data_IF_656836334689
#
_entry.id   IF_656836334689
#
_cell.length_a   1.000
_cell.length_b   1.000
_cell.length_c   1.000
_cell.angle_alpha   90.00
_cell.angle_beta   90.00
_cell.angle_gamma   90.00
#
_symmetry.space_group_name_H-M   'P 1'
#
loop_
_entity.id
_entity.type
_entity.pdbx_description
1 polymer ?
#
# COMPACT_ATOMS: atom_id res chain seq x y z
N UNK A 1 -6.51 -18.43 -17.70
CA UNK A 1 -6.32 -20.15 -17.44
C UNK A 1 -6.35 -20.43 -16.16
N UNK A 2 -5.14 -20.40 -15.30
CA UNK A 2 -5.23 -21.18 -14.12
C UNK A 2 -6.05 -21.05 -13.46
N UNK A 3 -6.64 -19.15 -12.85
CA UNK A 3 -7.22 -18.71 -12.15
C UNK A 3 -9.00 -19.74 -12.48
N UNK A 4 -9.37 -19.58 -13.85
CA UNK A 4 -10.49 -20.22 -13.73
C UNK A 4 -10.28 -21.66 -13.44
N UNK A 5 -9.56 -22.40 -13.55
CA UNK A 5 -9.42 -24.24 -13.03
C UNK A 5 -9.60 -23.84 -11.62
N UNK A 6 -8.59 -22.76 -10.77
CA UNK A 6 -8.70 -23.12 -9.33
C UNK A 6 -10.48 -22.21 -8.73
N UNK A 7 -10.72 -21.25 -9.76
CA UNK A 7 -11.95 -21.05 -9.21
C UNK A 7 -13.25 -22.15 -9.50
N UNK A 8 -13.19 -22.99 -10.76
CA UNK A 8 -14.12 -24.02 -11.01
C UNK A 8 -13.84 -25.04 -9.77
N UNK A 9 -12.70 -25.76 -9.74
CA UNK A 9 -12.43 -26.46 -8.46
C UNK A 9 -12.74 -26.39 -6.96
N UNK A 10 -12.67 -24.85 -6.92
CA UNK A 10 -13.12 -24.67 -5.26
C UNK A 10 -14.77 -24.17 -5.68
N UNK A 11 -15.57 -23.80 -6.39
CA UNK A 11 -16.84 -23.91 -6.57
C UNK A 11 -17.48 -24.89 -6.79
N UNK A 12 -16.86 -26.10 -7.16
CA UNK A 12 -17.06 -27.35 -7.18
C UNK A 12 -17.47 -28.43 -5.78
N UNK A 13 -16.45 -27.75 -4.91
CA UNK A 13 -16.67 -28.34 -3.69
C UNK A 13 -17.45 -27.08 -2.62
N UNK A 14 -17.23 -26.08 -3.14
CA UNK A 14 -18.13 -25.23 -1.74
C UNK A 14 -19.36 -24.21 -2.80
N UNK A 15 -20.13 -24.59 -3.08
CA UNK A 15 -21.66 -23.99 -3.77
C UNK A 15 -21.78 -22.79 -3.66
N UNK A 16 -21.34 -22.25 -1.93
CA UNK A 16 -22.26 -21.56 -1.88
C UNK A 16 -21.17 -20.13 -1.38
N UNK A 17 -20.34 -20.20 -1.41
CA UNK A 17 -19.57 -19.78 -0.48
C UNK A 17 -18.61 -18.57 -1.66
N UNK A 18 -18.66 -17.21 -0.63
CA UNK A 18 -17.80 -16.17 -1.69
C UNK A 18 -16.85 -16.56 -2.05
N UNK A 19 -15.98 -16.33 -3.11
CA UNK A 19 -14.75 -16.23 -3.25
C UNK A 19 -14.20 -14.68 -3.37
N UNK A 20 -12.71 -14.74 -2.84
CA UNK A 20 -12.22 -14.14 -3.10
C UNK A 20 -11.30 -13.73 -4.46
N UNK A 21 -11.66 -13.13 -5.55
CA UNK A 21 -10.65 -13.44 -6.47
C UNK A 21 -9.66 -12.01 -7.00
N UNK A 22 -8.52 -12.62 -7.19
CA UNK A 22 -7.46 -11.02 -7.89
C UNK A 22 -6.83 -11.11 -8.51
N UNK A 23 -5.87 -9.99 -9.08
CA UNK A 23 -5.39 -10.18 -10.08
C UNK A 23 -3.51 -10.70 -9.88
N UNK A 24 -2.87 -10.86 -10.72
CA UNK A 24 -1.02 -11.04 -10.28
C UNK A 24 -0.13 -9.95 -10.20
N UNK A 25 1.34 -9.89 -10.12
CA UNK A 25 1.65 -8.82 -9.48
C UNK A 25 1.25 -8.52 -8.30
N UNK A 26 1.20 -9.23 -7.01
CA UNK A 26 0.51 -9.08 -5.54
C UNK A 26 -0.44 -8.53 -5.57
N UNK A 27 -1.86 -8.94 -6.52
CA UNK A 27 -2.71 -8.39 -6.32
C UNK A 27 -3.29 -6.55 -6.87
N UNK A 28 -2.24 -6.24 -7.64
CA UNK A 28 -1.68 -5.03 -8.38
C UNK A 28 -3.09 -4.57 -9.11
N UNK A 29 -4.01 -3.22 -8.51
CA UNK A 29 -4.78 -3.06 -9.37
C UNK A 29 -4.46 -2.92 -11.53
N UNK A 30 -3.31 -2.50 -11.80
CA UNK A 30 -2.82 -2.90 -12.93
C UNK A 30 -2.92 -4.54 -13.45
N UNK A 31 -3.20 -5.54 -12.74
CA UNK A 31 -3.18 -6.94 -13.10
C UNK A 31 -5.44 -7.06 -12.92
N UNK A 32 -5.46 -6.86 -11.90
CA UNK A 32 -7.08 -7.09 -12.13
C UNK A 32 -7.66 -6.18 -13.00
N UNK A 33 -7.49 -5.10 -13.56
CA UNK A 33 -8.19 -4.29 -14.83
C UNK A 33 -7.49 -5.48 -15.68
N UNK A 34 -6.89 -6.41 -16.07
CA UNK A 34 -6.83 -7.49 -17.54
C UNK A 34 -7.60 -8.49 -17.52
N UNK A 35 -7.97 -8.86 -15.83
CA UNK A 35 -9.07 -9.81 -16.12
C UNK A 35 -10.47 -9.80 -16.57
N UNK A 36 -10.84 -10.47 -17.46
CA UNK A 36 -12.17 -10.82 -18.27
C UNK A 36 -13.34 -11.05 -16.92
N UNK A 37 -13.88 -10.49 -16.19
CA UNK A 37 -14.70 -11.22 -14.97
C UNK A 37 -15.85 -12.38 -15.83
N UNK A 38 -16.11 -12.32 -17.22
CA UNK A 38 -17.28 -12.80 -17.79
C UNK A 38 -16.60 -14.44 -18.07
N UNK A 39 -15.24 -14.59 -17.79
CA UNK A 39 -14.96 -15.75 -17.64
C UNK A 39 -15.29 -17.04 -16.30
N UNK A 40 -15.43 -16.19 -15.52
CA UNK A 40 -15.95 -16.50 -14.21
C UNK A 40 -17.45 -16.45 -13.60
N UNK A 41 -18.53 -17.08 -14.65
CA UNK A 41 -19.78 -16.89 -14.59
C UNK A 41 -20.40 -17.29 -13.16
N UNK A 42 -20.32 -16.25 -12.21
CA UNK A 42 -20.78 -16.42 -10.86
C UNK A 42 -20.83 -14.91 -10.17
N UNK A 43 -21.50 -14.83 -9.67
CA UNK A 43 -22.21 -13.40 -8.92
C UNK A 43 -21.85 -13.34 -7.45
N UNK A 44 -21.37 -14.18 -7.23
CA UNK A 44 -20.33 -14.65 -5.56
C UNK A 44 -19.49 -14.45 -5.36
N UNK A 45 -18.99 -13.77 -6.03
CA UNK A 45 -17.47 -12.99 -5.95
C UNK A 45 -17.34 -11.70 -5.52
N UNK A 46 -16.21 -11.82 -4.45
CA UNK A 46 -15.27 -10.44 -4.47
C UNK A 46 -14.33 -10.03 -5.30
N UNK A 47 -14.27 -9.23 -5.77
CA UNK A 47 -12.87 -8.95 -6.62
C UNK A 47 -11.97 -7.70 -5.73
N UNK A 48 -10.36 -8.68 -5.58
CA UNK A 48 -9.76 -7.81 -4.46
C UNK A 48 -8.24 -7.51 -5.49
N UNK A 49 -7.69 -6.27 -5.15
CA UNK A 49 -6.59 -5.37 -5.45
C UNK A 49 -5.87 -5.16 -4.11
N UNK A 50 -4.72 -4.92 -3.92
CA UNK A 50 -3.83 -3.90 -3.34
C UNK A 50 -3.36 -2.72 -3.69
N UNK A 51 -3.13 -1.75 -2.29
CA UNK A 51 -2.29 -0.59 -2.66
C UNK A 51 -1.56 -0.31 -1.93
N UNK A 52 -0.48 0.17 -1.80
CA UNK A 52 0.55 0.99 -0.49
C UNK A 52 1.45 1.81 -1.53
N UNK A 53 0.84 2.35 -2.45
CA UNK A 53 1.42 3.93 -3.29
C UNK A 53 1.43 5.15 -2.36
N UNK A 54 1.81 6.11 -1.95
CA UNK A 54 3.53 5.78 -2.47
C UNK A 54 4.50 4.71 -1.68
N UNK A 55 4.82 3.78 -2.37
CA UNK A 55 5.37 2.49 -2.12
C UNK A 55 6.91 2.62 -1.26
N UNK A 56 7.32 4.03 -1.33
CA UNK A 56 8.45 5.13 -0.87
C UNK A 56 8.23 5.34 0.61
N UNK A 57 7.34 5.59 0.53
CA UNK A 57 6.77 6.01 1.60
C UNK A 57 6.16 5.20 2.58
N UNK A 58 4.96 4.18 2.34
CA UNK A 58 4.63 2.99 2.86
C UNK A 58 5.61 1.70 3.59
N UNK A 59 6.95 1.84 3.09
CA UNK A 59 7.80 0.66 3.24
C UNK A 59 8.96 1.02 3.92
N UNK A 60 9.39 2.01 4.24
CA UNK A 60 10.61 2.74 4.77
C UNK A 60 11.40 1.62 5.63
N UNK A 61 12.62 1.67 5.36
CA UNK A 61 13.56 0.72 5.98
C UNK A 61 13.43 -0.63 6.21
N UNK A 62 12.24 -1.35 5.42
CA UNK A 62 12.26 -2.39 5.20
C UNK A 62 13.08 -3.35 4.68
N UNK A 63 13.46 -4.33 4.81
CA UNK A 63 14.91 -5.31 4.40
C UNK A 63 14.25 -5.93 3.30
N UNK A 64 12.95 -6.21 3.30
CA UNK A 64 12.92 -7.51 2.11
C UNK A 64 12.22 -6.58 0.62
N UNK A 65 12.10 -5.65 0.71
CA UNK A 65 11.62 -4.37 -0.10
C UNK A 65 12.79 -3.91 -1.29
N UNK A 66 13.26 -5.06 -1.91
CA UNK A 66 14.26 -4.78 -3.47
C UNK A 66 15.73 -4.09 -2.55
N UNK A 67 16.62 -2.93 -3.57
CA UNK A 67 17.46 -2.79 -3.27
C UNK A 67 17.53 -1.69 -2.81
N UNK A 68 16.43 -0.97 -2.66
CA UNK A 68 16.44 0.67 -2.25
C UNK A 68 15.74 0.85 -1.33
N UNK A 69 14.45 0.27 -0.70
CA UNK A 69 14.23 0.67 0.70
C UNK A 69 14.76 0.50 1.77
N UNK A 70 15.72 -0.41 1.91
CA UNK A 70 16.01 -1.02 3.23
C UNK A 70 17.01 0.81 3.89
N UNK A 71 17.30 1.73 2.34
CA UNK A 71 18.29 2.87 3.06
C UNK A 71 17.45 3.98 3.54
N UNK A 72 15.93 3.67 2.99
CA UNK A 72 15.18 4.57 3.18
C UNK A 72 14.50 4.80 4.35
N UNK A 73 14.36 5.88 5.36
CA UNK A 73 13.50 6.15 6.70
C UNK A 73 13.75 7.74 6.87
N UNK A 74 13.07 7.75 7.51
CA UNK A 74 12.40 9.49 8.08
C UNK A 74 11.59 10.21 7.05
N UNK A 75 11.13 9.77 5.92
CA UNK A 75 10.18 10.81 5.35
C UNK A 75 9.34 10.93 5.94
N UNK A 76 8.64 11.89 5.72
CA UNK A 76 7.34 12.35 6.18
C UNK A 76 5.70 11.80 6.01
N UNK A 77 4.51 11.15 5.62
CA UNK A 77 3.49 11.66 4.89
C UNK A 77 2.62 12.54 5.48
N UNK A 78 2.09 13.38 4.68
CA UNK A 78 3.00 13.64 3.57
C UNK A 78 4.53 14.27 3.34
N UNK A 79 5.10 14.21 1.97
CA UNK A 79 6.21 15.11 2.26
C UNK A 79 6.31 16.59 2.18
N UNK A 80 5.61 17.33 1.97
CA UNK A 80 4.69 18.10 2.67
C UNK A 80 4.45 18.61 3.87
N UNK A 81 4.30 17.86 4.84
CA UNK A 81 3.93 18.10 6.34
C UNK A 81 5.04 18.50 6.90
N UNK A 82 6.12 18.87 6.34
CA UNK A 82 7.15 19.37 7.03
C UNK A 82 7.75 20.37 5.87
N UNK A 83 8.17 21.65 7.07
CA UNK A 83 9.24 22.45 6.25
C UNK A 83 10.05 21.95 5.29
N UNK A 84 10.06 22.76 3.97
CA UNK A 84 11.43 21.93 2.70
C UNK A 84 12.84 21.57 3.44
N UNK A 85 13.36 23.15 4.27
CA UNK A 85 14.76 22.66 4.80
C UNK A 85 14.67 21.49 6.04
N UNK A 86 13.48 20.89 6.70
CA UNK A 86 13.77 19.83 7.60
C UNK A 86 13.54 18.25 6.56
N UNK A 87 12.66 18.77 5.26
CA UNK A 87 12.67 17.43 4.38
C UNK A 87 13.94 17.70 3.81
N UNK A 88 14.71 18.50 3.13
CA UNK A 88 16.13 18.18 2.78
C UNK A 88 17.00 17.76 3.61
N UNK A 89 17.09 17.77 4.87
CA UNK A 89 17.85 17.22 6.03
C UNK A 89 17.51 16.01 6.10
N UNK A 90 16.54 15.50 5.55
CA UNK A 90 15.92 14.04 5.85
C UNK A 90 16.75 13.22 4.77
N UNK A 91 16.47 14.01 3.51
CA UNK A 91 17.10 13.77 2.01
C UNK A 91 18.53 13.39 2.21
N UNK A 92 19.27 14.42 2.83
CA UNK A 92 20.31 14.20 2.53
C UNK A 92 21.32 13.59 3.72
N UNK A 93 20.25 12.97 4.87
CA UNK A 93 20.30 11.80 5.49
C UNK A 93 20.55 10.06 4.72
N UNK A 94 19.23 10.37 4.18
CA UNK A 94 19.14 8.85 2.95
C UNK A 94 20.19 9.08 2.22
N UNK A 95 20.74 10.17 1.55
CA UNK A 95 21.48 10.02 0.48
C UNK A 95 23.14 9.73 1.49
N UNK A 96 23.64 10.17 2.35
CA UNK A 96 24.76 9.73 3.35
C UNK A 96 24.36 8.11 3.45
N UNK A 97 23.28 7.98 4.58
CA UNK A 97 23.22 6.43 4.12
C UNK A 97 23.91 5.65 2.77
N UNK A 98 22.84 5.93 2.13
CA UNK A 98 23.26 5.34 0.59
C UNK A 98 24.93 5.55 0.17
N UNK A 99 25.22 6.30 0.36
CA UNK A 99 27.08 6.52 -0.37
C UNK A 99 27.71 5.83 0.68
N UNK A 100 27.10 5.24 2.14
CA UNK A 100 27.73 4.74 3.10
C UNK A 100 28.17 3.36 2.97
N UNK A 101 26.57 2.29 2.55
CA UNK A 101 26.08 0.99 3.03
C UNK A 101 26.05 0.52 1.55
N UNK A 102 25.60 1.36 0.49
CA UNK A 102 25.06 0.82 -1.00
C UNK A 102 26.37 0.09 -1.17
N UNK A 103 26.25 -1.03 -1.99
CA UNK A 103 27.62 -0.77 -3.17
C UNK A 103 28.14 -0.30 -3.78
N UNK A 104 29.21 -0.14 -3.78
CA UNK A 104 29.81 1.00 -5.17
C UNK A 104 29.18 1.80 -6.48
N UNK A 105 28.57 0.46 -6.79
CA UNK A 105 28.23 0.29 -8.55
C UNK A 105 26.88 0.28 -8.74
N UNK A 106 26.34 0.76 -7.49
CA UNK A 106 24.45 0.59 -7.29
C UNK A 106 24.77 2.17 -6.80
N UNK A 107 25.21 2.85 -6.02
CA UNK A 107 25.21 4.30 -5.40
C UNK A 107 24.53 4.95 -5.96
N UNK A 108 25.01 5.61 -7.57
CA UNK A 108 24.39 6.64 -8.57
C UNK A 108 23.31 6.27 -8.87
N UNK A 109 22.71 4.93 -8.88
CA UNK A 109 21.48 4.30 -9.24
C UNK A 109 20.34 4.84 -8.68
N UNK A 110 20.77 4.43 -7.06
CA UNK A 110 19.98 4.35 -6.35
C UNK A 110 19.58 5.97 -5.65
N UNK A 111 20.72 6.51 -5.52
CA UNK A 111 20.72 8.32 -5.37
C UNK A 111 19.59 8.52 -6.57
N UNK A 112 19.96 8.74 -8.11
CA UNK A 112 19.12 8.78 -8.96
C UNK A 112 17.72 8.72 -8.39
N UNK A 113 17.57 7.67 -8.30
CA UNK A 113 16.00 6.77 -7.97
C UNK A 113 15.26 7.75 -6.83
N UNK A 114 15.94 7.90 -6.40
CA UNK A 114 15.17 8.71 -4.37
C UNK A 114 14.55 10.19 -5.27
N UNK A 115 15.45 10.39 -5.93
CA UNK A 115 15.34 12.06 -6.42
C UNK A 115 14.34 11.63 -7.78
N UNK A 116 13.92 10.70 -8.19
CA UNK A 116 12.61 10.65 -8.91
C UNK A 116 11.63 10.20 -8.05
N UNK A 117 11.76 9.15 -7.19
CA UNK A 117 10.64 9.12 -6.25
C UNK A 117 10.44 10.31 -5.98
N UNK A 118 11.06 10.76 -5.16
CA UNK A 118 10.68 12.43 -4.31
C UNK A 118 9.94 13.02 -5.30
N UNK A 119 10.77 13.70 -6.61
CA UNK A 119 9.80 14.45 -7.56
C UNK A 119 8.67 13.86 -7.95
N UNK A 120 8.27 12.75 -8.17
CA UNK A 120 7.11 12.33 -8.53
C UNK A 120 6.00 12.39 -7.37
N UNK A 121 6.27 12.87 -6.07
CA UNK A 121 5.11 12.91 -5.24
C UNK A 121 5.48 14.00 -4.15
N UNK A 122 6.60 15.02 -4.93
CA UNK A 122 6.52 16.59 -3.65
C UNK A 122 5.42 17.70 -4.04
N UNK A 123 4.45 17.41 -4.18
CA UNK A 123 2.82 18.35 -4.18
C UNK A 123 2.03 17.36 -4.09
N UNK A 124 0.66 18.18 -3.20
CA UNK A 124 -0.42 17.26 -2.74
C UNK A 124 -0.89 16.46 -3.82
N UNK A 125 -1.10 17.24 -5.47
CA UNK A 125 -1.93 17.59 -6.37
C UNK A 125 -1.14 15.55 -7.13
N UNK A 126 0.47 15.92 -7.25
CA UNK A 126 1.28 14.35 -7.43
C UNK A 126 0.98 13.36 -6.79
N UNK A 127 0.80 14.11 -5.36
CA UNK A 127 0.30 12.73 -4.11
C UNK A 127 -0.52 12.47 -4.43
N UNK A 128 -1.46 13.26 -4.46
CA UNK A 128 -3.10 12.50 -5.01
C UNK A 128 -3.49 11.48 -6.64
N UNK A 129 -2.23 12.17 -7.33
CA UNK A 129 -2.65 11.57 -8.18
C UNK A 129 -2.35 10.10 -8.31
N UNK A 130 -1.32 10.03 -7.65
CA UNK A 130 -0.23 8.45 -7.15
C UNK A 130 -1.69 7.60 -6.62
N UNK A 131 -1.96 7.95 -5.86
CA UNK A 131 -2.34 7.59 -4.09
C UNK A 131 -4.16 6.96 -5.07
N UNK A 132 -4.50 7.90 -6.03
CA UNK A 132 -5.93 7.78 -6.69
C UNK A 132 -6.00 6.71 -7.85
N UNK A 133 -4.89 6.77 -8.25
CA UNK A 133 -4.36 5.87 -9.86
C UNK A 133 -4.68 4.48 -9.66
N UNK A 134 -4.79 3.71 -8.62
CA UNK A 134 -5.31 2.17 -8.32
C UNK A 134 -6.72 1.83 -8.26
N UNK A 135 -7.31 2.94 -7.86
CA UNK A 135 -9.03 3.37 -7.36
C UNK A 135 -9.55 3.72 -8.78
N UNK A 136 -8.71 4.75 -9.86
CA UNK A 136 -9.73 5.01 -10.89
C UNK A 136 -9.20 3.93 -12.36
N UNK A 137 -8.40 3.08 -11.76
CA UNK A 137 -7.94 2.00 -12.74
C UNK A 137 -9.21 0.61 -12.32
N UNK A 138 -9.20 0.00 -10.97
CA UNK A 138 -10.55 -0.65 -10.40
C UNK A 138 -11.67 -0.05 -10.62
N UNK A 139 -11.78 1.38 -10.90
CA UNK A 139 -13.30 1.21 -10.90
C UNK A 139 -13.43 1.59 -12.14
N UNK A 140 -12.89 2.01 -13.18
CA UNK A 140 -12.68 2.08 -14.98
C UNK A 140 -13.17 0.43 -14.92
N UNK A 141 -12.37 -0.90 -14.94
CA UNK A 141 -12.41 -1.84 -15.06
C UNK A 141 -13.95 -2.42 -14.56
N UNK A 142 -14.26 -2.19 -13.12
CA UNK A 142 -15.72 -2.23 -12.71
C UNK A 142 -17.03 -1.66 -13.59
N UNK A 143 -16.74 -0.51 -13.94
CA UNK A 143 -17.69 -0.08 -14.59
C UNK A 143 -18.06 -0.81 -16.32
N UNK A 144 -16.91 -1.08 -16.89
CA UNK A 144 -16.46 -1.89 -18.54
C UNK A 144 -17.14 -2.93 -18.15
N UNK A 145 -17.34 -3.67 -17.10
CA UNK A 145 -17.48 -5.21 -17.12
C UNK A 145 -18.88 -5.22 -16.60
N UNK A 146 -19.16 -4.43 -15.98
CA UNK A 146 -20.90 -4.18 -15.12
C UNK A 146 -20.49 -5.14 -13.38
N UNK A 147 -19.30 -5.00 -13.12
CA UNK A 147 -19.00 -5.33 -11.61
C UNK A 147 -19.49 -4.20 -10.58
N UNK A 148 -20.13 -4.69 -9.41
CA UNK A 148 -20.80 -3.96 -8.83
C UNK A 148 -19.55 -3.21 -7.73
N UNK A 149 -19.39 -1.98 -7.22
CA UNK A 149 -18.27 -1.48 -6.44
C UNK A 149 -18.40 -2.60 -5.05
N UNK A 150 -20.01 -2.54 -4.69
CA UNK A 150 -19.75 -3.20 -2.83
C UNK A 150 -19.14 -5.03 -3.45
N UNK A 151 -18.90 -4.86 -4.82
CA UNK A 151 -17.93 -6.78 -4.90
C UNK A 151 -16.62 -6.10 -5.01
N UNK A 152 -16.03 -5.04 -4.65
CA UNK A 152 -14.08 -4.83 -4.71
C UNK A 152 -14.35 -4.78 -3.46
N UNK A 153 -12.57 -4.90 -3.10
CA UNK A 153 -12.28 -4.74 -1.50
C UNK A 153 -11.07 -4.27 -1.92
N UNK A 154 -10.56 -3.11 -1.37
CA UNK A 154 -9.20 -3.05 -0.93
C UNK A 154 -8.37 -4.24 -0.27
N UNK A 155 -8.14 -4.75 -0.29
CA UNK A 155 -7.79 -6.29 0.65
C UNK A 155 -6.65 -5.85 1.68
N UNK A 156 -5.55 -4.90 0.81
CA UNK A 156 -4.41 -4.60 1.61
C UNK A 156 -3.78 -2.98 1.41
N UNK A 157 -3.82 -2.51 2.72
CA UNK A 157 -3.26 -1.10 2.48
C UNK A 157 -2.69 -1.44 3.81
N UNK A 158 -1.55 -0.19 3.70
CA UNK A 158 -1.23 0.22 5.69
C UNK A 158 0.44 0.80 5.20
N UNK A 159 1.16 1.89 5.94
CA UNK A 159 2.30 2.10 6.38
C UNK A 159 2.86 1.43 7.81
N UNK A 160 4.38 1.04 7.35
CA UNK A 160 5.03 0.84 8.31
C UNK A 160 5.35 1.23 9.22
N UNK A 161 5.34 0.54 10.86
CA UNK A 161 5.50 1.01 11.85
C UNK A 161 6.84 1.10 11.88
N UNK A 162 7.69 -0.54 11.88
CA UNK A 162 8.91 -0.48 12.28
C UNK A 162 9.39 -1.57 11.78
N UNK A 163 10.75 -1.57 10.98
CA UNK A 163 10.95 -2.97 10.35
C UNK A 163 12.10 -3.88 11.43
N UNK A 164 11.65 -5.22 11.38
CA UNK A 164 12.73 -5.69 12.28
C UNK A 164 14.31 -5.68 12.08
N UNK A 165 14.68 -5.56 13.53
CA UNK A 165 16.04 -5.14 13.20
C UNK A 165 16.17 -3.48 13.14
N UNK A 166 15.50 -2.77 12.72
CA UNK A 166 15.27 -1.12 12.64
C UNK A 166 14.95 -0.70 13.17
N UNK A 167 16.03 0.21 14.15
CA UNK A 167 15.46 1.02 15.56
C UNK A 167 14.71 2.10 15.22
N UNK A 168 14.21 2.50 13.63
CA UNK A 168 14.03 4.00 13.25
C UNK A 168 12.19 3.04 13.59
N UNK A 169 11.59 4.27 14.23
CA UNK A 169 9.76 3.79 14.53
C UNK A 169 9.63 5.30 13.90
N UNK A 170 8.48 4.76 12.33
CA UNK A 170 7.64 5.61 11.66
C UNK A 170 6.55 6.68 12.39
N UNK A 171 6.98 8.11 12.72
CA UNK A 171 5.46 8.67 13.90
C UNK A 171 4.25 8.22 13.49
N UNK A 172 3.55 8.04 14.50
CA UNK A 172 2.10 7.21 14.29
C UNK A 172 0.73 8.45 13.52
N UNK A 173 1.19 9.38 13.71
CA UNK A 173 0.35 10.58 12.93
C UNK A 173 0.81 10.50 11.30
N UNK A 174 1.69 10.27 11.21
CA UNK A 174 1.70 10.53 9.23
C UNK A 174 1.17 8.71 9.18
N UNK A 175 1.44 7.89 9.72
CA UNK A 175 0.79 6.29 9.20
C UNK A 175 -0.66 6.35 9.69
N UNK A 176 -1.16 7.61 10.62
CA UNK A 176 -2.63 7.16 10.79
C UNK A 176 -3.42 8.19 9.59
N UNK A 177 -2.54 9.60 9.37
CA UNK A 177 -2.73 10.27 7.89
C UNK A 177 -2.98 9.43 6.89
N UNK A 178 -2.23 8.40 6.47
CA UNK A 178 -2.13 7.58 5.28
C UNK A 178 -3.23 6.58 5.43
N UNK A 179 -3.50 5.96 6.30
CA UNK A 179 -4.70 4.92 6.74
C UNK A 179 -5.87 5.86 6.57
N UNK A 180 -6.29 7.37 6.92
CA UNK A 180 -7.48 7.63 7.00
C UNK A 180 -7.52 7.95 5.46
N UNK A 181 -6.43 8.65 4.80
CA UNK A 181 -6.52 9.04 3.20
C UNK A 181 -6.93 7.45 2.45
N UNK A 182 -6.42 6.43 2.77
CA UNK A 182 -6.66 5.44 1.51
C UNK A 182 -8.49 4.47 2.34
N UNK A 183 -8.94 4.83 3.60
CA UNK A 183 -9.94 4.52 4.11
C UNK A 183 -10.72 5.44 3.01
N UNK A 184 -10.67 6.53 3.28
CA UNK A 184 -11.43 7.38 2.45
C UNK A 184 -11.48 7.46 0.99
N UNK A 185 -10.32 7.02 0.46
CA UNK A 185 -10.45 6.83 -1.16
C UNK A 185 -11.29 5.11 -1.41
N UNK A 186 -11.48 4.50 -0.32
CA UNK A 186 -12.28 3.30 -0.74
C UNK A 186 -13.20 3.73 -0.41
N UNK A 187 -13.89 4.17 0.54
CA UNK A 187 -15.01 4.24 0.52
C UNK A 187 -15.93 5.31 -0.20
N UNK A 188 -15.23 6.43 -0.74
CA UNK A 188 -15.45 7.18 -2.05
C UNK A 188 -15.53 6.27 -3.38
N UNK A 189 -15.33 5.24 -3.61
CA UNK A 189 -15.75 4.48 -4.17
C UNK A 189 -16.56 3.26 -4.15
N UNK A 190 -17.05 3.11 -2.70
CA UNK A 190 -17.72 2.02 -2.28
C UNK A 190 -17.07 0.64 -2.27
N UNK A 191 -16.21 0.72 -1.95
CA UNK A 191 -15.27 -0.54 -2.04
C UNK A 191 -14.94 -0.94 -0.47
N UNK A 192 -15.12 -1.91 -0.26
CA UNK A 192 -14.43 -2.20 1.52
C UNK A 192 -13.85 -2.58 1.36
N UNK A 193 -12.68 -2.66 2.67
CA UNK A 193 -11.23 -2.03 2.72
C UNK A 193 -10.62 -3.55 4.31
N UNK A 194 -9.36 -4.05 3.97
CA UNK A 194 -8.30 -4.20 4.89
C UNK A 194 -7.00 -3.86 5.53
N UNK A 195 -7.25 -3.03 6.79
CA UNK A 195 -5.35 -2.60 6.82
C UNK A 195 -5.06 -3.28 7.51
N UNK A 196 -3.83 -3.34 6.56
CA UNK A 196 -2.44 -4.08 7.57
C UNK A 196 -1.58 -3.40 7.97
N UNK A 197 -1.60 -4.18 9.45
CA UNK A 197 -1.84 -5.50 9.52
C UNK A 197 -2.22 -5.77 11.16
N UNK A 198 -2.60 -6.15 11.87
CA UNK A 198 -3.19 -6.65 13.06
C UNK A 198 -1.41 -6.18 14.34
N UNK A 199 -0.23 -7.19 13.70
CA UNK A 199 1.08 -7.13 14.32
C UNK A 199 1.89 -7.05 13.35
N UNK A 200 3.19 -7.47 13.55
CA UNK A 200 4.55 -7.06 13.05
C UNK A 200 4.89 -5.82 12.72
N UNK A 201 5.47 -5.64 11.93
CA UNK A 201 6.08 -4.16 10.81
C UNK A 201 5.28 -3.65 10.35
N UNK A 202 3.81 -3.67 10.62
CA UNK A 202 2.97 -2.87 10.03
C UNK A 202 1.84 -2.28 11.43
N UNK A 203 2.23 -3.44 12.63
CA UNK A 203 1.23 -3.58 13.32
C UNK A 203 0.60 -2.30 13.44
N UNK A 204 -0.84 -2.32 14.11
CA UNK A 204 -1.43 -1.36 14.63
C UNK A 204 -2.69 -1.75 16.02
N UNK A 205 -2.19 -2.73 16.22
CA UNK A 205 -2.21 -3.08 17.75
C UNK A 205 -1.00 -3.43 18.72
N UNK A 206 -0.48 -5.10 18.08
CA UNK A 206 0.67 -5.19 18.41
C UNK A 206 1.97 -4.77 18.02
N UNK A 207 2.61 -3.95 18.29
CA UNK A 207 4.18 -4.12 17.69
C UNK A 207 4.90 -5.14 18.29
N UNK A 208 6.24 -5.28 17.99
CA UNK A 208 7.37 -5.82 18.20
C UNK A 208 7.21 -7.03 19.47
N UNK A 209 8.24 -8.08 20.22
CA UNK A 209 8.14 -8.61 21.26
C UNK A 209 6.89 -8.31 22.28
N UNK A 210 5.91 -8.33 22.16
CA UNK A 210 4.71 -8.67 22.90
C UNK A 210 4.20 -6.62 23.17
N UNK A 211 5.33 -6.12 22.98
CA UNK A 211 4.48 -4.51 23.20
C UNK A 211 3.04 -3.84 22.06
N UNK A 212 2.54 -2.97 22.63
CA UNK A 212 1.56 -2.67 21.73
C UNK A 212 2.03 -1.18 20.46
N UNK A 213 1.07 -1.06 19.59
CA UNK A 213 1.42 -0.27 18.83
C UNK A 213 0.94 1.12 19.26
N UNK A 214 1.38 2.70 18.87
CA UNK A 214 0.31 3.79 19.32
C UNK A 214 -1.20 3.50 18.62
N UNK A 215 -1.91 4.21 19.32
CA UNK A 215 -3.12 4.26 19.10
C UNK A 215 -4.09 4.93 18.24
N UNK A 216 -3.14 6.11 17.42
CA UNK A 216 -3.08 7.03 16.32
C UNK A 216 -4.23 6.43 14.88
N UNK A 217 -3.63 4.72 14.69
CA UNK A 217 -3.80 4.21 13.08
C UNK A 217 -5.51 3.88 13.78
N UNK A 218 -5.60 3.19 14.94
CA UNK A 218 -6.79 2.45 15.63
C UNK A 218 -7.73 3.46 15.84
N UNK A 219 -7.65 4.58 16.20
CA UNK A 219 -8.60 5.63 16.58
C UNK A 219 -9.10 6.33 15.45
N UNK A 220 -8.11 6.33 13.99
CA UNK A 220 -8.69 7.06 13.34
C UNK A 220 -9.55 5.47 12.56
N UNK A 221 -9.16 4.39 12.49
CA UNK A 221 -10.24 3.24 11.73
C UNK A 221 -11.84 3.10 13.47
N UNK A 222 -11.70 3.35 14.42
CA UNK A 222 -12.92 3.81 15.30
C UNK A 222 -13.63 4.56 15.31
N UNK A 223 -13.03 5.59 14.81
CA UNK A 223 -13.27 6.88 14.33
C UNK A 223 -14.51 6.97 13.30
N UNK A 224 -14.57 6.31 12.75
CA UNK A 224 -15.30 6.55 11.34
C UNK A 224 -16.65 5.66 12.09
N UNK A 225 -17.58 6.33 12.28
CA UNK A 225 -18.73 5.94 13.32
C UNK A 225 -19.77 7.65 12.67
#
# INVERSE_FOLDING_TARGET
>A
DRQRKLFAAARSSATKLTLVLTGACYSAASSLEKIDPKAIPDDNVIWTFHSYDPFLLTHQGATWAGDFIPYVTGLPYPLTAVPKAQLDVTLDTIRARIKAEAPWTRQSGLLAYLDEQVASMDSPDKLLGLMDAPFKKVEAWAKANGVKPENISLGEFGMIRQEYGNAYVMPAEYRAAYVRDMIGRAEAHGFSWAVWSYGGAFGIVDAFNGDKAEPDVMDVIRGLH
#
